data_IF_532120642620
#
_entry.id   IF_532120642620
#
_cell.length_a   1.000
_cell.length_b   1.000
_cell.length_c   1.000
_cell.angle_alpha   90.00
_cell.angle_beta   90.00
_cell.angle_gamma   90.00
#
_symmetry.space_group_name_H-M   'P 1'
#
loop_
_entity.id
_entity.type
_entity.pdbx_description
1 polymer ?
#
# COMPACT_ATOMS: atom_id res chain seq x y z
N UNK A 1 -0.80 57.17 -2.78
CA UNK A 1 -0.62 57.88 -1.98
C UNK A 1 -0.63 57.11 -0.50
N UNK A 2 -0.30 57.32 0.63
CA UNK A 2 0.58 56.61 1.81
C UNK A 2 -1.09 55.46 2.11
N UNK A 3 -2.14 56.14 2.23
CA UNK A 3 -3.74 55.27 2.59
C UNK A 3 -3.48 53.67 1.50
N UNK A 4 -3.08 54.28 0.08
CA UNK A 4 -3.03 52.84 -0.83
C UNK A 4 -2.12 52.07 -0.52
N UNK A 5 -1.04 52.61 -0.06
CA UNK A 5 0.29 51.88 0.21
C UNK A 5 -0.51 50.66 1.63
N UNK A 6 -0.75 51.52 2.61
CA UNK A 6 -0.66 51.32 3.96
C UNK A 6 -2.30 49.82 3.86
N UNK A 7 -3.20 49.95 3.11
CA UNK A 7 -4.09 48.96 2.49
C UNK A 7 -3.42 48.05 1.58
N UNK A 8 -2.36 48.20 0.73
CA UNK A 8 -2.03 47.36 0.15
C UNK A 8 -0.59 46.32 1.12
N UNK A 9 -0.38 47.36 1.78
CA UNK A 9 0.43 46.35 2.96
C UNK A 9 -0.63 45.61 3.96
N UNK A 10 -1.75 45.65 4.47
CA UNK A 10 -2.63 44.68 5.04
C UNK A 10 -2.90 43.68 4.40
N UNK A 11 -2.90 43.59 3.13
CA UNK A 11 -3.71 42.91 2.34
C UNK A 11 -2.67 41.14 2.01
N UNK A 12 -1.52 42.80 2.06
CA UNK A 12 -0.62 40.84 1.91
C UNK A 12 -0.10 40.55 2.91
N UNK A 13 -0.26 40.78 4.22
CA UNK A 13 -0.09 40.71 5.35
C UNK A 13 -1.27 39.35 5.81
N UNK A 14 -2.66 39.75 5.63
CA UNK A 14 -3.70 38.93 5.19
C UNK A 14 -3.32 37.83 4.43
N UNK A 15 -3.23 37.80 3.03
CA UNK A 15 -2.36 36.75 2.32
C UNK A 15 -1.12 36.09 3.22
N UNK A 16 -0.26 36.60 3.57
CA UNK A 16 0.71 35.77 4.29
C UNK A 16 0.04 34.77 4.90
N UNK A 17 -1.08 35.53 6.10
CA UNK A 17 -1.31 34.35 7.03
C UNK A 17 -2.33 33.50 6.55
N UNK A 18 -2.58 33.53 5.49
CA UNK A 18 -3.65 32.39 4.71
C UNK A 18 -2.90 31.54 4.36
N UNK A 19 -1.71 31.77 3.46
CA UNK A 19 -0.27 31.09 3.08
C UNK A 19 0.12 30.27 3.86
N UNK A 20 0.51 30.42 5.18
CA UNK A 20 1.38 30.44 6.00
C UNK A 20 0.28 28.95 6.78
N UNK A 21 -0.89 29.38 7.05
CA UNK A 21 -1.83 28.23 7.43
C UNK A 21 -2.39 27.45 6.20
N UNK A 22 -2.39 27.57 5.08
CA UNK A 22 -2.51 26.71 3.88
C UNK A 22 -1.29 25.72 3.62
N UNK A 23 0.13 26.60 4.36
CA UNK A 23 1.21 25.62 4.13
C UNK A 23 1.38 24.65 5.48
N UNK A 24 0.54 24.95 6.43
CA UNK A 24 0.42 24.16 7.91
C UNK A 24 -0.50 22.61 7.23
N UNK A 25 -1.62 23.32 7.05
CA UNK A 25 -2.40 22.20 6.42
C UNK A 25 -1.78 20.99 5.33
N UNK A 26 -0.97 21.47 4.26
CA UNK A 26 -0.59 20.88 3.62
C UNK A 26 0.89 20.25 4.11
N UNK A 27 1.05 20.47 4.92
CA UNK A 27 2.29 19.39 5.77
C UNK A 27 1.72 18.76 6.68
N UNK A 28 0.53 19.16 7.10
CA UNK A 28 -0.44 17.82 8.00
C UNK A 28 -0.69 16.79 7.18
N UNK A 29 -1.28 17.37 5.58
CA UNK A 29 -2.14 16.19 4.88
C UNK A 29 -0.80 15.25 4.27
N UNK A 30 0.49 16.19 3.95
CA UNK A 30 1.15 15.36 3.55
C UNK A 30 2.00 13.96 4.59
N UNK A 31 1.78 14.72 5.74
CA UNK A 31 2.53 13.53 6.90
C UNK A 31 1.05 12.60 7.14
N UNK A 32 -0.07 12.40 6.84
CA UNK A 32 -0.89 11.97 6.72
C UNK A 32 -0.84 10.68 5.38
N UNK A 33 -0.29 11.52 4.65
CA UNK A 33 0.22 10.93 3.01
C UNK A 33 1.25 9.57 3.03
N UNK A 34 2.23 10.25 3.79
CA UNK A 34 3.18 9.27 4.15
C UNK A 34 3.16 8.10 4.97
N UNK A 35 2.38 8.42 6.15
CA UNK A 35 2.00 7.45 6.92
C UNK A 35 0.78 6.11 6.13
N UNK A 36 0.07 6.46 4.81
CA UNK A 36 -0.95 5.60 4.02
C UNK A 36 0.38 4.87 3.01
N UNK A 37 1.47 5.74 2.90
CA UNK A 37 1.96 4.94 2.04
C UNK A 37 3.20 3.95 3.05
N UNK A 38 3.20 4.31 3.73
CA UNK A 38 3.75 3.24 4.58
C UNK A 38 3.23 2.38 4.97
N UNK A 39 1.90 2.27 5.58
CA UNK A 39 0.74 1.34 5.35
C UNK A 39 0.59 0.22 4.12
N UNK A 40 0.21 1.20 3.25
CA UNK A 40 0.55 0.54 1.68
C UNK A 40 1.45 -0.56 1.79
N UNK A 41 2.97 0.15 2.10
CA UNK A 41 4.19 -0.78 1.91
C UNK A 41 4.42 -2.06 2.62
N UNK A 42 3.81 -2.07 3.38
CA UNK A 42 3.30 -2.84 4.63
C UNK A 42 2.51 -4.40 4.28
N UNK A 43 1.22 -3.45 3.81
CA UNK A 43 0.42 -4.39 3.21
C UNK A 43 0.86 -5.04 1.80
N UNK A 44 1.79 -4.12 1.01
CA UNK A 44 2.67 -5.45 0.12
C UNK A 44 3.79 -6.55 0.51
N UNK A 45 4.07 -5.89 1.17
CA UNK A 45 5.03 -6.89 1.47
C UNK A 45 4.56 -8.05 2.23
N UNK A 46 3.22 -8.06 2.80
CA UNK A 46 2.50 -8.88 3.50
C UNK A 46 1.28 -9.60 2.58
N UNK A 47 1.51 -8.83 1.59
CA UNK A 47 0.95 -9.28 -0.13
C UNK A 47 1.84 -10.25 -0.50
N UNK A 48 2.84 -10.23 -0.40
CA UNK A 48 4.11 -10.58 -0.94
C UNK A 48 4.66 -12.12 -0.13
N UNK A 49 4.64 -12.27 0.72
CA UNK A 49 4.90 -13.29 1.72
C UNK A 49 3.58 -14.36 1.77
N UNK A 50 2.62 -13.43 1.18
CA UNK A 50 1.13 -14.33 0.67
C UNK A 50 1.29 -15.15 -0.02
N UNK A 51 2.12 -14.64 -0.82
CA UNK A 51 1.86 -14.89 -2.44
C UNK A 51 3.09 -15.88 -2.51
N UNK A 52 3.92 -15.61 -1.60
CA UNK A 52 5.26 -17.04 -1.66
C UNK A 52 4.92 -18.09 -0.88
N UNK A 53 3.54 -17.73 0.02
CA UNK A 53 3.22 -19.47 0.81
C UNK A 53 2.22 -19.85 0.08
N UNK A 54 1.48 -19.04 -0.68
CA UNK A 54 0.71 -19.84 -1.81
C UNK A 54 1.01 -20.46 -2.99
N UNK A 55 2.25 -19.89 -3.02
CA UNK A 55 2.73 -20.48 -4.71
C UNK A 55 3.43 -22.04 -3.98
N UNK A 56 4.07 -22.06 -2.60
CA UNK A 56 4.89 -22.88 -2.08
C UNK A 56 3.47 -24.25 -1.75
N UNK A 57 2.17 -23.79 -1.27
CA UNK A 57 1.56 -24.72 -1.01
C UNK A 57 0.64 -25.49 -1.94
N UNK A 58 0.68 -24.60 -2.88
CA UNK A 58 0.33 -24.86 -4.25
C UNK A 58 1.11 -26.05 -4.63
N UNK A 59 2.31 -26.06 -5.16
CA UNK A 59 3.64 -27.00 -5.10
C UNK A 59 3.57 -28.53 -4.29
N UNK A 60 3.09 -28.23 -3.22
CA UNK A 60 2.95 -29.28 -2.27
C UNK A 60 1.77 -30.05 -2.60
N UNK A 61 0.92 -29.31 -3.06
CA UNK A 61 -0.53 -29.83 -3.50
C UNK A 61 -0.62 -30.57 -4.46
N UNK A 62 0.21 -30.48 -5.53
CA UNK A 62 0.43 -30.78 -6.47
C UNK A 62 1.37 -32.14 -6.50
N UNK A 63 2.15 -31.66 -5.66
CA UNK A 63 3.15 -33.07 -5.17
C UNK A 63 2.39 -34.17 -4.59
N UNK A 64 1.58 -33.84 -3.35
CA UNK A 64 0.55 -34.58 -2.78
C UNK A 64 -0.60 -35.33 -3.83
N UNK A 65 -1.03 -34.33 -4.68
CA UNK A 65 -2.08 -35.28 -5.79
C UNK A 65 -1.15 -36.14 -6.62
N UNK A 66 0.26 -35.83 -6.72
CA UNK A 66 0.72 -36.65 -7.89
C UNK A 66 1.01 -38.16 -7.35
N UNK A 67 1.87 -37.91 -5.97
CA UNK A 67 1.36 -39.19 -5.01
C UNK A 67 0.48 -40.01 -4.76
N UNK A 68 -0.88 -39.52 -4.63
CA UNK A 68 -1.86 -39.90 -4.48
C UNK A 68 -2.46 -40.62 -5.60
N UNK A 69 -2.37 -40.20 -7.00
CA UNK A 69 -2.88 -40.84 -7.94
C UNK A 69 -1.74 -42.00 -7.92
N UNK A 70 -0.47 -41.85 -7.81
CA UNK A 70 0.15 -43.29 -8.32
C UNK A 70 0.17 -44.23 -7.52
N UNK A 71 -0.75 -43.77 -6.14
CA UNK A 71 -1.20 -45.19 -4.88
C UNK A 71 -2.39 -45.66 -5.37
N UNK A 72 -3.57 -44.37 -6.23
CA UNK A 72 -4.84 -45.32 -7.05
C UNK A 72 -4.33 -46.23 -7.85
N UNK A 73 -3.14 -45.69 -8.58
CA UNK A 73 -2.55 -46.59 -9.78
C UNK A 73 -2.27 -47.83 -9.34
N UNK A 74 -1.40 -48.18 -8.37
CA UNK A 74 -1.22 -48.89 -7.99
C UNK A 74 -2.23 -49.99 -6.90
N UNK A 75 -3.25 -49.36 -6.52
CA UNK A 75 -4.02 -50.12 -5.75
C UNK A 75 -5.64 -50.61 -6.41
N UNK A 76 -5.65 -49.58 -7.07
CA UNK A 76 -6.97 -50.14 -7.56
C UNK A 76 -7.27 -50.33 -9.31
N UNK A 77 -5.56 -50.02 -10.36
CA UNK A 77 -6.28 -50.54 -11.47
C UNK A 77 -5.29 -51.75 -11.41
N UNK A 78 -5.51 -53.16 -12.11
CA UNK A 78 -5.34 -53.80 -12.30
C UNK A 78 -3.79 -54.17 -12.79
N UNK A 79 -2.72 -54.81 -12.67
CA UNK A 79 -1.61 -54.51 -13.28
C UNK A 79 -1.53 -55.77 -14.80
N UNK A 80 -1.67 -55.28 -15.44
CA UNK A 80 -1.67 -56.06 -16.53
C UNK A 80 -0.38 -56.12 -17.77
#
# INVERSE_FOLDING_TARGET
>A
SIEIVVDGIGKIAESSRSISEISKDQANAMDQAEQGVNQISEVVQSNSATAEESSATSQELSAQAISLDELISKFILPQE
#
